data_IF_454797659286
#
_entry.id   IF_454797659286
#
_cell.length_a   1.000
_cell.length_b   1.000
_cell.length_c   1.000
_cell.angle_alpha   90.00
_cell.angle_beta   90.00
_cell.angle_gamma   90.00
#
_symmetry.space_group_name_H-M   'P 1'
#
loop_
_entity.id
_entity.type
_entity.pdbx_description
1 polymer ?
#
# COMPACT_ATOMS: atom_id res chain seq x y z
N UNK A 1 -9.66 21.92 -14.06
CA UNK A 1 -9.68 20.53 -14.68
C UNK A 1 -9.90 19.56 -13.83
N UNK A 2 -11.43 18.90 -14.53
CA UNK A 2 -11.73 17.99 -13.59
C UNK A 2 -10.69 17.12 -14.40
N UNK A 3 -10.40 16.30 -13.53
CA UNK A 3 -9.51 14.69 -14.06
C UNK A 3 -10.61 13.64 -14.05
N UNK A 4 -10.74 13.29 -15.30
CA UNK A 4 -11.81 11.43 -15.05
C UNK A 4 -11.13 10.45 -14.36
N UNK A 5 -11.50 9.59 -13.49
CA UNK A 5 -10.72 9.23 -12.35
C UNK A 5 -11.39 7.58 -12.79
N UNK A 6 -10.80 6.93 -13.21
CA UNK A 6 -11.16 5.05 -13.57
C UNK A 6 -10.86 4.08 -12.51
N UNK A 7 -11.42 3.52 -11.85
CA UNK A 7 -11.02 2.75 -10.37
C UNK A 7 -11.09 0.85 -11.12
N UNK A 8 -9.98 0.22 -11.03
CA UNK A 8 -10.35 -0.57 -11.35
C UNK A 8 -9.73 -2.18 -10.09
N UNK A 9 -10.75 -2.55 -9.49
CA UNK A 9 -10.43 -3.55 -8.53
C UNK A 9 -10.25 -5.00 -8.63
N UNK A 10 -9.67 -5.71 -8.10
CA UNK A 10 -9.11 -7.16 -8.37
C UNK A 10 -8.56 -7.51 -6.80
N UNK A 11 -9.21 -8.16 -6.17
CA UNK A 11 -9.34 -8.22 -5.10
C UNK A 11 -9.07 -9.54 -4.14
N UNK A 12 -7.81 -9.81 -3.95
CA UNK A 12 -8.40 -11.43 -3.41
C UNK A 12 -9.22 -11.28 -2.31
N UNK A 13 -10.13 -12.16 -2.69
CA UNK A 13 -10.73 -12.73 -1.48
C UNK A 13 -10.43 -13.83 -0.14
N UNK A 14 -9.20 -14.52 -0.64
CA UNK A 14 -8.61 -14.55 0.88
C UNK A 14 -8.00 -14.03 1.39
N UNK A 15 -7.97 -13.00 1.43
CA UNK A 15 -7.12 -11.78 2.16
C UNK A 15 -7.61 -12.11 3.70
N UNK A 16 -6.98 -11.72 4.55
CA UNK A 16 -7.51 -11.88 6.03
C UNK A 16 -7.64 -10.43 6.64
N UNK A 17 -8.63 -10.94 7.51
CA UNK A 17 -9.11 -9.55 8.19
C UNK A 17 -7.97 -9.12 9.18
N UNK A 18 -7.82 -7.34 8.95
CA UNK A 18 -6.79 -7.10 9.93
C UNK A 18 -7.39 -6.33 10.72
N UNK A 19 -7.08 -6.54 12.07
CA UNK A 19 -7.61 -5.62 13.31
C UNK A 19 -7.00 -4.98 13.36
N UNK A 20 -7.58 -3.42 12.57
CA UNK A 20 -6.72 -2.43 12.76
C UNK A 20 -7.67 -1.63 12.47
N UNK A 21 -7.82 0.35 13.03
CA UNK A 21 -9.35 0.78 13.00
C UNK A 21 -8.86 1.84 11.46
N UNK A 22 -10.19 1.33 10.15
CA UNK A 22 -10.16 1.79 9.32
C UNK A 22 -9.62 3.16 8.84
N UNK A 23 -9.78 4.15 9.74
CA UNK A 23 -9.28 5.32 9.40
C UNK A 23 -7.71 5.14 9.17
N UNK A 24 -6.88 4.82 9.74
CA UNK A 24 -5.66 4.64 9.83
C UNK A 24 -5.24 3.89 8.71
N UNK A 25 -5.88 2.70 7.77
CA UNK A 25 -5.63 2.49 6.86
C UNK A 25 -5.98 3.48 5.58
N UNK A 26 -6.56 4.57 6.23
CA UNK A 26 -7.57 5.34 5.19
C UNK A 26 -6.12 6.54 4.91
N UNK A 27 -5.59 7.03 6.47
CA UNK A 27 -4.66 7.61 6.28
C UNK A 27 -3.46 7.01 5.64
N UNK A 28 -3.29 6.09 5.46
CA UNK A 28 -2.12 5.75 4.42
C UNK A 28 -2.67 5.67 2.73
N UNK A 29 -3.51 4.65 2.71
CA UNK A 29 -3.78 4.35 1.29
C UNK A 29 -4.85 5.88 0.61
N UNK A 30 -5.32 7.08 1.28
CA UNK A 30 -5.44 7.98 0.57
C UNK A 30 -4.44 8.83 -0.03
N UNK A 31 -3.39 9.24 0.68
CA UNK A 31 -2.21 9.98 0.04
C UNK A 31 -1.68 9.24 -1.14
N UNK A 32 -1.26 8.23 -1.06
CA UNK A 32 -1.07 7.25 -2.56
C UNK A 32 -1.89 7.32 -3.58
N UNK A 33 -3.26 6.80 -3.17
CA UNK A 33 -4.07 7.17 -4.48
C UNK A 33 -4.42 8.90 -5.13
N UNK A 34 -4.51 9.85 -4.39
CA UNK A 34 -4.33 11.70 -4.48
C UNK A 34 -2.87 11.59 -5.12
N UNK A 35 -1.78 11.04 -4.73
CA UNK A 35 -0.36 11.42 -5.74
C UNK A 35 -0.44 10.43 -6.97
N UNK A 36 -1.08 9.37 -6.85
CA UNK A 36 -1.66 8.85 -8.85
C UNK A 36 -2.62 9.89 -9.37
N UNK A 37 -3.25 9.99 -8.62
CA UNK A 37 -4.53 11.66 -9.05
C UNK A 37 -3.74 12.27 -9.69
N UNK A 38 -2.78 13.18 -8.53
CA UNK A 38 -2.08 14.62 -9.16
C UNK A 38 -1.27 14.97 -9.83
N UNK A 39 -0.48 13.40 -9.98
CA UNK A 39 0.97 13.65 -11.08
C UNK A 39 0.82 12.34 -12.25
N UNK A 40 -0.25 11.91 -12.06
CA UNK A 40 -0.84 11.57 -13.67
C UNK A 40 -0.27 12.00 -14.85
N UNK A 41 0.10 13.66 -14.86
CA UNK A 41 0.53 14.04 -16.41
C UNK A 41 -0.23 13.81 -17.34
N UNK A 42 -1.65 13.33 -17.25
CA UNK A 42 -2.94 13.32 -17.92
C UNK A 42 -4.28 13.75 -17.61
N UNK A 43 -5.15 13.32 -18.36
CA UNK A 43 -6.71 14.17 -18.22
C UNK A 43 -7.47 12.88 -17.62
N UNK A 44 -7.24 11.53 -17.99
CA UNK A 44 -7.98 10.73 -18.05
C UNK A 44 -6.87 9.15 -17.34
N UNK A 45 -7.72 9.14 -16.21
CA UNK A 45 -6.36 8.24 -15.39
C UNK A 45 -6.99 6.69 -14.56
N UNK A 46 -6.67 6.01 -15.04
CA UNK A 46 -7.11 4.57 -14.49
C UNK A 46 -5.81 3.73 -13.14
N UNK A 47 -6.89 3.88 -11.83
CA UNK A 47 -6.32 3.51 -10.87
C UNK A 47 -6.85 2.12 -10.81
N UNK A 48 -5.80 1.09 -10.60
CA UNK A 48 -5.64 -0.61 -10.12
C UNK A 48 -5.61 -0.44 -8.96
N UNK A 49 -6.62 -0.91 -7.77
CA UNK A 49 -5.93 -1.31 -6.47
C UNK A 49 -6.07 -3.17 -6.99
N UNK A 50 -4.96 -3.55 -6.43
CA UNK A 50 -5.08 -4.98 -6.16
C UNK A 50 -4.56 -5.33 -4.86
N UNK A 51 -4.98 -6.67 -4.18
CA UNK A 51 -4.44 -7.45 -3.43
C UNK A 51 -4.83 -8.81 -3.74
N UNK A 52 -3.74 -9.48 -3.04
CA UNK A 52 -2.86 -10.32 -2.74
C UNK A 52 -2.76 -11.05 -1.64
N UNK A 53 -2.94 -12.52 -1.03
CA UNK A 53 -2.61 -13.24 0.31
C UNK A 53 -1.39 -14.57 -0.41
N UNK A 54 -0.42 -14.70 0.28
CA UNK A 54 -0.09 -15.76 0.53
C UNK A 54 0.15 -16.45 1.83
N UNK A 55 -0.56 -17.89 1.79
CA UNK A 55 -0.91 -18.87 2.98
C UNK A 55 0.49 -18.93 3.08
N UNK A 56 1.33 -19.26 2.15
CA UNK A 56 2.97 -20.20 2.41
C UNK A 56 3.54 -18.84 3.30
N UNK A 57 3.81 -17.40 2.93
CA UNK A 57 4.69 -16.25 3.72
C UNK A 57 3.79 -15.68 5.10
N UNK A 58 2.61 -16.02 4.94
CA UNK A 58 1.18 -15.34 6.04
C UNK A 58 1.69 -14.06 5.71
N UNK A 59 1.70 -13.21 4.55
CA UNK A 59 1.44 -12.39 3.81
C UNK A 59 0.96 -11.79 2.96
N UNK A 60 -0.04 -10.50 3.14
CA UNK A 60 -0.76 -9.93 1.94
C UNK A 60 -0.57 -8.67 1.41
N UNK A 61 -0.19 -8.25 0.37
CA UNK A 61 -0.04 -7.24 -0.64
C UNK A 61 -1.22 -6.53 -1.02
N UNK A 62 -0.84 -5.41 -0.95
CA UNK A 62 -1.84 -4.02 -1.34
C UNK A 62 -1.01 -3.52 -2.54
N UNK A 63 -1.42 -3.22 -3.83
CA UNK A 63 -1.12 -2.49 -4.90
C UNK A 63 -2.19 -1.72 -5.43
N UNK A 64 -1.43 -0.38 -5.42
CA UNK A 64 -2.30 1.01 -6.09
C UNK A 64 -1.44 1.11 -7.02
N UNK A 65 -1.61 0.89 -8.45
CA UNK A 65 -0.98 0.76 -9.85
C UNK A 65 -1.84 1.74 -10.34
N UNK A 66 -1.24 3.04 -10.80
CA UNK A 66 -1.46 4.37 -11.94
C UNK A 66 -0.95 3.59 -13.27
N UNK A 67 -1.82 4.60 -14.43
CA UNK A 67 -0.84 4.38 -15.60
C UNK A 67 -0.87 5.54 -16.46
N UNK A 68 -0.41 6.29 -15.22
CA UNK A 68 0.29 7.84 -15.02
C UNK A 68 1.71 8.13 -16.01
N UNK A 69 2.55 9.30 -15.67
CA UNK A 69 3.97 9.08 -16.39
C UNK A 69 5.26 8.89 -15.24
N UNK A 70 4.26 8.19 -14.22
CA UNK A 70 5.42 7.63 -13.32
C UNK A 70 5.73 8.48 -12.21
N UNK A 71 6.54 7.98 -11.55
CA UNK A 71 7.45 8.66 -10.25
C UNK A 71 9.15 9.11 -10.56
N UNK A 72 9.35 10.38 -10.99
CA UNK A 72 10.63 10.69 -11.24
C UNK A 72 11.90 9.92 -10.71
N UNK A 73 12.71 9.45 -11.51
CA UNK A 73 14.10 8.62 -11.04
C UNK A 73 14.35 9.15 -9.48
N UNK A 74 15.01 10.23 -9.43
CA UNK A 74 15.70 10.94 -8.48
C UNK A 74 14.03 10.77 -6.97
N UNK A 75 13.27 10.28 -7.03
CA UNK A 75 12.50 10.37 -5.76
C UNK A 75 12.49 9.06 -5.56
N UNK A 76 12.57 7.91 -6.74
CA UNK A 76 13.18 6.36 -6.36
C UNK A 76 14.33 6.18 -5.57
N UNK A 77 15.26 7.21 -5.83
CA UNK A 77 16.47 6.77 -5.20
C UNK A 77 16.51 6.66 -3.72
N UNK A 78 17.40 5.31 -2.85
CA UNK A 78 17.29 5.48 -1.55
C UNK A 78 18.65 6.05 -0.97
N UNK A 79 18.68 6.58 0.26
CA UNK A 79 19.89 7.05 1.34
C UNK A 79 20.40 5.89 1.70
N UNK A 80 21.20 6.14 2.57
CA UNK A 80 21.81 5.62 3.08
C UNK A 80 21.26 4.53 4.10
N UNK A 81 19.96 4.50 4.83
CA UNK A 81 19.22 3.89 5.51
C UNK A 81 18.28 2.89 4.71
N UNK A 82 18.57 2.85 3.42
CA UNK A 82 17.37 2.06 2.24
C UNK A 82 16.31 2.81 1.92
N UNK A 83 15.95 3.74 2.71
CA UNK A 83 14.55 4.42 2.15
C UNK A 83 14.60 5.28 1.23
N UNK A 84 13.59 5.10 0.11
CA UNK A 84 13.41 5.91 -1.22
C UNK A 84 12.91 7.56 -0.89
N UNK A 85 13.53 8.63 -1.37
CA UNK A 85 13.75 9.80 -1.33
C UNK A 85 12.28 10.35 -0.97
N UNK A 86 11.14 9.77 -1.61
CA UNK A 86 9.64 9.89 -2.08
C UNK A 86 8.91 9.42 -0.61
N UNK A 87 9.86 8.79 0.59
CA UNK A 87 9.02 8.79 1.77
C UNK A 87 9.54 9.70 3.23
N UNK A 88 10.54 10.60 2.28
CA UNK A 88 11.27 11.34 3.51
C UNK A 88 10.50 12.57 3.46
N UNK A 89 10.82 13.08 4.47
CA UNK A 89 10.07 14.34 5.37
C UNK A 89 10.38 15.67 4.33
N UNK A 90 9.48 16.46 3.85
CA UNK A 90 9.13 17.87 3.14
C UNK A 90 9.71 17.45 1.80
N UNK A 91 9.68 16.09 0.83
CA UNK A 91 9.83 16.07 -0.01
C UNK A 91 8.59 16.15 -1.24
N UNK A 92 8.20 16.98 -1.30
CA UNK A 92 6.95 17.01 -2.63
C UNK A 92 7.59 17.87 -4.16
N UNK A 93 6.40 17.78 -5.12
CA UNK A 93 6.77 18.06 -6.40
C UNK A 93 5.70 18.93 -6.51
N UNK A 94 4.79 19.58 -5.83
CA UNK A 94 4.06 20.34 -5.80
C UNK A 94 4.23 21.59 -5.68
N UNK A 95 4.07 23.09 -5.98
CA UNK A 95 4.47 24.38 -5.39
C UNK A 95 3.61 24.84 -3.71
N UNK A 96 4.47 25.56 -3.32
CA UNK A 96 4.62 25.46 -1.72
C UNK A 96 3.00 25.58 -0.85
N UNK A 97 2.56 25.11 -0.24
CA UNK A 97 1.42 24.94 0.90
C UNK A 97 1.54 24.35 1.82
N UNK A 98 1.17 24.49 2.97
CA UNK A 98 0.98 24.02 4.20
C UNK A 98 1.05 22.48 4.54
N UNK A 99 0.64 22.08 3.37
CA UNK A 99 0.76 20.19 3.53
C UNK A 99 0.76 19.52 2.12
N UNK A 100 1.92 20.37 1.57
CA UNK A 100 2.61 20.17 0.56
C UNK A 100 3.82 18.80 0.55
N UNK A 101 3.91 17.97 0.07
CA UNK A 101 4.75 16.91 0.38
C UNK A 101 4.64 15.68 1.57
N UNK A 102 3.89 15.88 2.27
CA UNK A 102 3.91 15.38 3.61
C UNK A 102 3.10 13.68 3.38
N UNK A 103 2.41 13.43 1.72
CA UNK A 103 1.36 12.48 1.68
C UNK A 103 2.23 11.26 1.88
N UNK A 104 3.70 10.84 0.95
CA UNK A 104 4.11 9.95 0.93
C UNK A 104 4.82 9.29 2.30
N UNK A 105 5.66 10.53 2.58
CA UNK A 105 6.04 10.35 4.33
C UNK A 105 5.17 9.72 5.32
N UNK A 106 4.00 10.81 5.53
CA UNK A 106 2.92 10.42 5.99
C UNK A 106 2.52 8.76 6.03
N UNK A 107 1.78 8.13 4.82
CA UNK A 107 1.65 6.89 4.50
C UNK A 107 2.69 6.11 5.08
N UNK A 108 4.02 6.14 4.45
CA UNK A 108 5.30 5.26 4.96
C UNK A 108 5.28 5.44 6.98
N UNK A 109 5.28 6.77 7.55
CA UNK A 109 5.48 6.59 9.14
C UNK A 109 4.23 5.69 9.11
N UNK A 110 2.95 5.94 8.87
CA UNK A 110 1.66 5.19 9.08
C UNK A 110 1.76 3.31 9.45
N UNK A 111 2.25 3.10 8.09
CA UNK A 111 2.73 1.84 7.45
C UNK A 111 3.42 1.31 8.34
N UNK A 112 4.76 1.66 8.74
CA UNK A 112 5.64 1.61 9.65
C UNK A 112 5.58 0.96 10.96
N UNK A 113 4.46 1.99 11.39
CA UNK A 113 3.85 2.01 13.24
C UNK A 113 3.02 0.36 13.15
N UNK A 114 2.18 0.38 11.78
CA UNK A 114 1.25 -0.76 11.73
C UNK A 114 1.89 -2.25 11.60
N UNK A 115 3.65 -1.82 11.52
CA UNK A 115 4.12 -2.80 11.00
C UNK A 115 4.40 -3.61 9.84
N UNK A 116 3.64 -2.61 8.72
CA UNK A 116 4.05 -3.00 7.46
C UNK A 116 5.16 -2.35 6.95
N UNK A 117 5.22 -2.88 5.40
CA UNK A 117 6.66 -1.81 4.47
C UNK A 117 5.31 -1.65 3.00
N UNK A 118 5.84 -0.36 3.47
CA UNK A 118 5.33 0.69 2.04
C UNK A 118 6.78 0.77 1.14
N UNK A 119 6.16 0.38 0.21
CA UNK A 119 7.27 0.70 -1.30
C UNK A 119 6.86 1.70 -2.64
N UNK A 120 7.74 1.78 -3.47
CA UNK A 120 7.17 2.23 -4.56
C UNK A 120 7.93 1.89 -6.36
N UNK A 121 7.51 2.04 -6.93
CA UNK A 121 8.31 1.43 -8.56
C UNK A 121 7.28 2.17 -9.74
N UNK A 122 8.50 2.28 -10.49
CA UNK A 122 7.89 2.90 -11.80
C UNK A 122 6.93 1.28 -12.51
N UNK A 123 6.38 1.28 -13.30
CA UNK A 123 5.99 0.31 -14.41
C UNK A 123 6.36 0.63 -15.99
N UNK A 124 5.77 -0.29 -16.74
CA UNK A 124 6.24 0.25 -18.40
C UNK A 124 5.34 1.67 -18.34
N UNK A 125 4.08 1.85 -17.92
CA UNK A 125 3.08 2.84 -17.89
C UNK A 125 3.01 3.20 -15.98
N UNK A 126 2.83 4.10 -16.07
CA UNK A 126 2.45 4.75 -14.72
C UNK A 126 3.77 4.36 -13.27
N UNK A 127 3.19 4.18 -11.95
CA UNK A 127 3.83 3.66 -11.09
C UNK A 127 3.01 2.89 -10.09
N UNK A 128 3.41 2.63 -9.19
CA UNK A 128 2.80 1.30 -8.42
C UNK A 128 3.41 1.72 -7.09
N UNK A 129 2.76 1.73 -6.08
CA UNK A 129 2.61 1.94 -4.75
C UNK A 129 2.54 0.53 -3.84
N UNK A 130 3.16 -0.47 -3.23
CA UNK A 130 2.96 -1.36 -2.94
C UNK A 130 3.12 -1.76 -0.95
N UNK A 131 2.33 -1.92 -0.39
CA UNK A 131 1.75 -2.65 1.06
C UNK A 131 2.36 -3.36 1.35
N UNK A 132 3.13 -4.01 1.95
CA UNK A 132 3.48 -5.36 2.33
C UNK A 132 2.64 -5.42 3.55
N UNK A 133 1.81 -6.23 4.38
CA UNK A 133 0.97 -6.32 5.24
C UNK A 133 0.96 -8.02 6.13
N UNK A 134 2.08 -7.99 7.03
CA UNK A 134 2.73 -9.44 7.69
C UNK A 134 1.24 -9.51 8.56
N UNK A 135 0.40 -11.13 8.19
CA UNK A 135 -0.31 -11.52 9.09
C UNK A 135 0.03 -12.79 10.57
N UNK A 136 0.48 -12.03 11.54
CA UNK A 136 1.20 -13.16 12.62
C UNK A 136 0.01 -13.96 12.61
N UNK A 137 -0.33 -14.94 12.44
CA UNK A 137 -0.85 -15.92 13.61
C UNK A 137 -0.58 -15.86 15.02
N UNK A 138 -1.34 -15.70 15.66
CA UNK A 138 -1.68 -15.66 17.02
C UNK A 138 -1.14 -17.21 17.64
N UNK A 139 -0.70 -17.03 18.37
CA UNK A 139 0.09 -18.76 19.00
C UNK A 139 -1.22 -19.40 19.11
N UNK A 140 -2.37 -18.68 20.24
CA UNK A 140 -3.93 -18.98 20.22
C UNK A 140 -4.67 -20.03 18.69
N UNK A 141 -4.38 -18.96 17.55
CA UNK A 141 -5.55 -19.53 16.22
C UNK A 141 -4.59 -20.92 16.45
N UNK A 142 -3.21 -20.97 16.38
CA UNK A 142 -2.43 -22.47 15.99
C UNK A 142 -3.29 -23.45 16.47
N UNK A 143 -3.51 -23.10 18.18
CA UNK A 143 -4.12 -24.18 19.05
C UNK A 143 -5.44 -24.54 18.94
N UNK A 144 -5.81 -23.18 18.91
CA UNK A 144 -7.56 -23.96 18.33
C UNK A 144 -7.81 -24.99 17.19
N UNK A 145 -6.73 -24.07 16.12
CA UNK A 145 -6.93 -25.11 14.93
C UNK A 145 -6.43 -26.24 14.57
N UNK A 146 -5.65 -26.95 15.79
CA UNK A 146 -5.18 -28.06 16.10
C UNK A 146 -6.29 -28.47 17.41
N UNK A 147 -6.74 -28.12 17.84
CA UNK A 147 -7.98 -28.81 18.95
C UNK A 147 -8.99 -29.20 18.12
N UNK A 148 -9.45 -28.67 17.00
CA UNK A 148 -10.42 -28.78 16.23
C UNK A 148 -10.01 -29.66 15.00
N UNK A 149 -8.93 -30.16 14.63
CA UNK A 149 -8.44 -31.09 13.80
C UNK A 149 -8.26 -32.11 14.62
N UNK A 150 -8.09 -32.25 16.09
CA UNK A 150 -7.79 -33.55 16.94
C UNK A 150 -9.34 -34.01 17.14
N UNK A 151 -10.45 -33.16 16.93
CA UNK A 151 -11.73 -33.74 17.24
C UNK A 151 -12.14 -34.21 16.10
N UNK A 152 -11.34 -33.91 15.15
CA UNK A 152 -12.35 -34.14 13.92
C UNK A 152 -11.49 -35.84 13.05
N UNK A 153 -10.78 -36.08 13.64
CA UNK A 153 -10.14 -37.79 13.56
C UNK A 153 -10.71 -38.42 14.93
N UNK A 154 -11.20 -38.04 15.64
CA UNK A 154 -12.16 -38.78 16.53
C UNK A 154 -13.49 -39.58 16.10
N UNK A 155 -14.02 -39.43 15.39
CA UNK A 155 -15.36 -39.66 14.49
C UNK A 155 -15.11 -40.03 12.97
#
# INVERSE_FOLDING_TARGET
DLRHVHFELDLDKNLPVVSINEFVVWEIIEPLIQNAVDHAGKKEITIKIQTEYSETSQAGVVRIKDNGKGILPELLKTDHSGIRRLFLENISTKEEGPNTGYGCYLSFQIARRCGWQLDACNLQEGACFEINIPFVRSASAQSMQNLKKDFAHET
#
